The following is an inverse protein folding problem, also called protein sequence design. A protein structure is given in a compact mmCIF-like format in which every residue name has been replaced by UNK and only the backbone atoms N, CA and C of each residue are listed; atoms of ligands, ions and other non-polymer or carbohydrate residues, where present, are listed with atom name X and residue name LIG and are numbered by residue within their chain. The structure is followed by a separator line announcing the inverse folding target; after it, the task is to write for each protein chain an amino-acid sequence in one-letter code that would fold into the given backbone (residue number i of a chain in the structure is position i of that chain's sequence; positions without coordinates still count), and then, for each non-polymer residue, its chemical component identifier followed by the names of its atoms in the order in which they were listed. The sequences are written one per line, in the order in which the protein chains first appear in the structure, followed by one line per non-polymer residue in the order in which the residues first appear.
data_IF_233116562224
#
_entry.id   IF_233116562224
#
_cell.length_a   1.000
_cell.length_b   1.000
_cell.length_c   1.000
_cell.angle_alpha   90.00
_cell.angle_beta   90.00
_cell.angle_gamma   90.00
#
_symmetry.space_group_name_H-M   'P 1'
#
loop_
_entity.id
_entity.type
_entity.pdbx_description
1 polymer ?
#
# COMPACT_ATOMS: atom_id res chain seq x y z
N UNK A 1 2.49 5.37 -6.53
CA UNK A 1 0.89 6.10 -5.92
C UNK A 1 1.16 7.49 -5.45
N UNK A 2 2.06 7.51 -3.87
CA UNK A 2 2.29 8.27 -3.47
C UNK A 2 2.57 9.90 -3.95
N UNK A 3 3.33 9.73 -5.18
CA UNK A 3 3.53 10.97 -6.38
C UNK A 3 2.84 10.91 -7.40
N UNK A 4 1.43 10.33 -7.75
CA UNK A 4 0.80 10.51 -8.56
C UNK A 4 -0.56 11.11 -8.64
N UNK A 5 -1.05 10.85 -6.78
CA UNK A 5 -2.39 11.62 -6.31
C UNK A 5 -1.72 13.07 -6.33
N UNK A 6 -0.19 13.58 -6.25
CA UNK A 6 0.26 14.69 -6.35
C UNK A 6 -0.17 15.58 -7.66
N UNK A 7 -0.07 14.88 -8.76
CA UNK A 7 -0.43 15.58 -10.07
C UNK A 7 -2.01 15.69 -10.20
N UNK A 8 -2.87 14.75 -9.63
CA UNK A 8 -4.37 15.03 -9.74
C UNK A 8 -4.58 15.89 -8.96
N UNK A 9 -4.43 15.89 -7.69
CA UNK A 9 -4.59 17.09 -6.34
C UNK A 9 -4.30 18.32 -6.62
N UNK A 10 -3.22 18.45 -7.06
CA UNK A 10 -2.31 19.84 -7.82
C UNK A 10 -3.29 20.13 -8.89
N UNK A 11 -3.55 19.45 -9.72
CA UNK A 11 -4.66 19.64 -10.79
C UNK A 11 -5.56 20.13 -10.51
N UNK A 12 -6.54 20.00 -9.56
CA UNK A 12 -7.41 19.95 -8.37
C UNK A 12 -7.18 21.81 -8.03
N UNK A 13 -6.44 22.09 -7.73
CA UNK A 13 -5.99 22.93 -6.55
C UNK A 13 -6.04 24.10 -7.88
N UNK A 14 -5.31 24.23 -8.93
CA UNK A 14 -5.05 25.40 -9.95
C UNK A 14 -5.98 25.72 -10.53
N UNK A 15 -6.92 24.44 -10.52
CA UNK A 15 -8.07 24.81 -11.31
C UNK A 15 -9.01 24.89 -10.53
N UNK A 16 -9.31 24.96 -9.43
CA UNK A 16 -10.21 26.26 -8.49
C UNK A 16 -10.09 27.81 -8.35
N UNK A 17 -8.93 27.89 -9.23
CA UNK A 17 -8.75 29.49 -9.61
C UNK A 17 -9.29 29.55 -10.72
N UNK A 18 -9.18 28.78 -11.55
CA UNK A 18 -10.39 29.13 -12.93
C UNK A 18 -11.52 29.02 -12.89
N UNK A 19 -12.26 28.90 -11.90
CA UNK A 19 -13.61 28.97 -11.22
C UNK A 19 -14.18 30.43 -11.21
N UNK A 20 -13.30 31.07 -11.56
CA UNK A 20 -13.41 33.46 -11.67
C UNK A 20 -14.29 33.27 -12.80
N UNK A 21 -13.78 32.49 -14.23
CA UNK A 21 -13.78 32.85 -15.36
C UNK A 21 -15.13 31.90 -16.23
N UNK A 22 -15.73 32.25 -16.87
CA UNK A 22 -16.84 31.77 -17.28
C UNK A 22 -16.72 31.70 -18.51
N UNK A 23 -15.95 31.80 -19.39
CA UNK A 23 -15.98 31.41 -20.97
C UNK A 23 -14.58 30.11 -21.28
N UNK A 24 -15.37 29.29 -22.08
CA UNK A 24 -14.65 27.73 -22.70
C UNK A 24 -13.70 27.72 -22.93
N UNK A 25 -12.93 28.92 -23.51
CA UNK A 25 -11.38 29.29 -24.29
C UNK A 25 -10.88 29.54 -22.87
N UNK A 26 -10.98 30.51 -22.08
CA UNK A 26 -11.03 30.81 -21.05
C UNK A 26 -10.19 29.63 -20.05
N UNK A 27 -11.05 28.98 -19.77
CA UNK A 27 -10.88 27.80 -19.19
C UNK A 27 -9.97 26.15 -19.71
N UNK A 28 -9.99 26.53 -20.96
CA UNK A 28 -9.35 25.68 -21.55
C UNK A 28 -7.63 26.17 -21.65
N UNK A 29 -7.43 27.22 -21.60
CA UNK A 29 -5.78 28.15 -21.64
C UNK A 29 -5.32 27.82 -20.12
N UNK A 30 -6.20 28.27 -19.43
CA UNK A 30 -6.02 27.82 -17.61
C UNK A 30 -5.88 26.37 -17.37
N UNK A 31 -6.87 25.67 -17.59
CA UNK A 31 -6.32 24.09 -17.95
C UNK A 31 -4.75 23.69 -18.75
N UNK A 32 -4.78 24.21 -19.79
CA UNK A 32 -3.04 23.76 -20.20
C UNK A 32 -2.08 24.76 -19.41
N UNK A 33 -2.13 25.83 -18.97
CA UNK A 33 -1.00 26.18 -18.45
C UNK A 33 -0.94 25.78 -16.69
N UNK A 34 -2.37 25.33 -16.25
CA UNK A 34 -1.98 24.63 -14.76
C UNK A 34 -1.83 22.93 -15.35
N UNK A 35 -1.39 22.19 -16.66
CA UNK A 35 -0.98 21.05 -16.74
C UNK A 35 0.58 21.50 -16.79
N UNK A 36 1.25 22.02 -17.27
CA UNK A 36 2.39 23.12 -18.25
C UNK A 36 2.46 23.29 -16.70
N UNK A 37 2.80 23.33 -15.85
CA UNK A 37 2.93 23.99 -14.30
C UNK A 37 3.08 22.83 -13.44
N UNK A 38 2.30 21.94 -13.65
CA UNK A 38 2.29 20.60 -12.80
C UNK A 38 3.27 19.42 -13.23
N UNK A 39 3.47 19.98 -14.50
CA UNK A 39 4.92 18.93 -15.44
C UNK A 39 5.70 19.74 -14.91
N UNK A 40 6.34 20.81 -14.81
CA UNK A 40 7.62 21.99 -14.72
C UNK A 40 7.74 20.98 -12.65
N UNK A 41 6.50 21.43 -11.98
CA UNK A 41 7.03 20.79 -10.51
C UNK A 41 7.32 19.70 -10.46
N UNK A 42 6.22 18.60 -10.88
CA UNK A 42 6.62 17.53 -11.31
C UNK A 42 7.56 16.97 -10.92
N UNK A 43 8.68 17.58 -11.44
CA UNK A 43 10.29 16.80 -11.27
C UNK A 43 11.02 16.99 -10.21
N UNK A 44 10.58 18.36 -9.62
CA UNK A 44 11.17 18.29 -8.36
C UNK A 44 10.95 17.06 -6.98
N UNK A 45 9.40 16.80 -7.47
CA UNK A 45 9.31 15.76 -6.70
C UNK A 45 9.70 14.63 -7.29
N UNK A 46 10.37 14.34 -8.71
CA UNK A 46 10.50 13.30 -8.87
C UNK A 46 9.80 12.43 -9.81
N UNK A 47 8.64 13.33 -10.30
CA UNK A 47 8.05 12.68 -10.84
C UNK A 47 7.38 13.66 -12.45
N UNK A 48 7.94 12.93 -13.50
CA UNK A 48 8.12 13.37 -14.76
C UNK A 48 6.59 13.00 -15.69
N UNK A 49 5.85 14.23 -15.57
CA UNK A 49 4.37 14.20 -16.18
C UNK A 49 4.79 14.70 -17.59
N UNK A 50 4.17 13.07 -18.57
CA UNK A 50 4.66 13.97 -19.96
C UNK A 50 3.23 13.99 -21.33
N UNK A 51 3.25 14.98 -21.78
CA UNK A 51 1.84 14.82 -22.99
C UNK A 51 0.43 14.57 -21.94
N UNK A 52 0.29 15.44 -20.68
CA UNK A 52 -0.79 15.51 -20.46
C UNK A 52 -1.92 16.03 -21.49
N UNK A 53 -3.19 15.91 -21.85
CA UNK A 53 -3.86 16.19 -22.51
C UNK A 53 -5.38 15.69 -21.66
N UNK A 54 -6.24 16.79 -22.68
CA UNK A 54 -7.71 16.64 -22.44
C UNK A 54 -8.39 16.73 -23.27
N UNK A 55 -9.65 15.76 -23.50
CA UNK A 55 -10.31 16.55 -25.19
C UNK A 55 -11.03 17.66 -24.81
N UNK A 56 -11.43 17.81 -24.00
CA UNK A 56 -12.54 18.92 -23.40
C UNK A 56 -12.64 19.47 -22.03
N UNK A 57 -13.32 20.29 -22.16
CA UNK A 57 -12.89 21.43 -20.68
C UNK A 57 -14.25 22.14 -20.00
N UNK A 58 -14.70 22.35 -19.17
CA UNK A 58 -16.40 22.67 -19.34
C UNK A 58 -17.00 23.06 -17.66
N UNK A 59 -17.75 23.81 -17.67
CA UNK A 59 -18.64 23.45 -16.33
C UNK A 59 -19.83 22.78 -16.71
N UNK A 60 -19.97 21.81 -15.53
CA UNK A 60 -20.81 21.37 -15.86
C UNK A 60 -22.05 22.11 -14.75
N UNK A 61 -21.81 22.69 -13.43
CA UNK A 61 -22.50 23.50 -13.03
C UNK A 61 -21.77 24.71 -12.34
N UNK A 62 -22.36 25.53 -11.82
CA UNK A 62 -21.76 26.40 -11.34
C UNK A 62 -20.53 26.49 -10.54
N UNK A 63 -20.26 25.80 -9.78
CA UNK A 63 -18.89 25.22 -8.99
C UNK A 63 -18.87 24.07 -9.35
N UNK A 64 -18.93 23.71 -10.64
CA UNK A 64 -18.21 22.05 -10.68
C UNK A 64 -17.22 22.77 -12.61
N UNK A 65 -16.37 22.23 -12.37
CA UNK A 65 -15.61 22.47 -13.56
C UNK A 65 -15.19 20.97 -13.85
N UNK A 66 -15.11 20.26 -15.17
CA UNK A 66 -15.22 18.41 -15.72
C UNK A 66 -14.23 18.77 -16.88
N UNK A 67 -13.69 17.91 -16.56
CA UNK A 67 -12.37 17.83 -18.20
C UNK A 67 -12.80 16.05 -18.61
N UNK A 68 -12.91 16.19 -19.75
CA UNK A 68 -13.14 14.72 -20.46
C UNK A 68 -12.04 13.92 -21.22
N UNK A 69 -12.01 12.99 -21.30
CA UNK A 69 -10.84 12.32 -21.83
C UNK A 69 -9.44 13.34 -21.23
N UNK A 70 -9.18 12.51 -20.11
CA UNK A 70 -8.12 12.98 -19.44
C UNK A 70 -7.08 12.24 -19.74
N UNK A 71 -6.09 12.54 -20.21
CA UNK A 71 -4.95 11.24 -20.94
C UNK A 71 -3.63 11.89 -20.18
N UNK A 72 -2.57 11.51 -19.60
CA UNK A 72 -0.93 11.61 -19.40
C UNK A 72 -0.36 10.15 -19.24
N UNK A 73 1.45 10.52 -19.94
CA UNK A 73 2.51 9.75 -19.51
C UNK A 73 3.30 10.00 -18.20
N UNK A 74 3.23 9.22 -17.15
CA UNK A 74 4.20 9.65 -16.33
C UNK A 74 5.00 8.24 -15.55
N UNK A 75 6.40 9.16 -15.73
CA UNK A 75 7.52 8.32 -15.07
C UNK A 75 8.09 8.77 -13.62
N UNK A 76 7.85 7.40 -12.43
CA UNK A 76 8.52 8.11 -11.71
C UNK A 76 9.43 7.30 -11.22
N UNK A 77 10.31 8.37 -10.24
CA UNK A 77 11.50 7.32 -10.10
C UNK A 77 11.51 6.14 -8.52
N UNK A 78 10.02 6.39 -7.91
CA UNK A 78 10.11 5.20 -7.26
C UNK A 78 8.66 5.04 -7.24
N UNK A 79 8.21 3.61 -7.44
CA UNK A 79 6.99 3.03 -7.04
C UNK A 79 6.55 1.65 -6.41
N UNK A 80 5.48 1.61 -6.00
CA UNK A 80 5.42 0.55 -5.31
C UNK A 80 4.50 -0.93 -6.38
N UNK A 81 4.51 -0.29 -7.17
CA UNK A 81 3.48 -0.77 -8.10
C UNK A 81 4.24 -1.59 -10.11
N UNK A 82 4.78 -0.02 -9.65
CA UNK A 82 5.39 -0.20 -11.48
C UNK A 82 6.85 0.45 -11.14
N UNK A 83 7.59 -0.37 -12.17
CA UNK A 83 9.58 -0.28 -12.28
C UNK A 83 9.62 1.37 -12.78
N UNK A 84 10.27 1.56 -11.81
CA UNK A 84 11.03 2.91 -11.81
C UNK A 84 11.14 4.01 -13.20
N UNK A 85 12.03 2.87 -14.14
CA UNK A 85 12.13 3.41 -15.93
C UNK A 85 10.86 3.02 -16.79
N UNK A 86 9.71 2.64 -16.21
CA UNK A 86 8.76 2.75 -17.26
C UNK A 86 8.09 3.99 -17.26
N UNK A 87 7.39 4.05 -18.26
CA UNK A 87 5.91 5.38 -18.52
C UNK A 87 5.18 4.69 -18.12
N UNK A 88 3.99 5.22 -17.25
CA UNK A 88 2.94 4.79 -17.08
C UNK A 88 1.98 5.80 -17.78
N UNK A 89 1.22 4.92 -18.46
CA UNK A 89 -0.30 5.53 -19.41
C UNK A 89 -1.27 5.80 -18.30
N UNK A 90 -1.83 7.02 -17.98
CA UNK A 90 -3.40 7.41 -17.27
C UNK A 90 -3.98 7.75 -18.19
N UNK A 91 -4.79 6.96 -18.18
CA UNK A 91 -6.23 7.48 -18.60
C UNK A 91 -7.51 7.63 -18.19
N UNK A 92 -8.48 8.33 -18.15
CA UNK A 92 -9.67 8.91 -16.92
C UNK A 92 -10.28 9.31 -18.00
N UNK A 93 -11.66 8.41 -18.04
CA UNK A 93 -13.07 9.45 -19.42
C UNK A 93 -13.00 10.93 -18.55
N UNK A 94 -13.55 10.82 -17.30
CA UNK A 94 -13.90 12.01 -16.86
C UNK A 94 -13.43 12.68 -15.39
N UNK A 95 -12.36 13.86 -15.11
CA UNK A 95 -12.02 14.48 -13.91
C UNK A 95 -13.49 15.56 -13.63
N UNK A 96 -14.08 15.67 -12.53
CA UNK A 96 -15.07 16.28 -11.97
C UNK A 96 -14.16 17.34 -10.54
N UNK A 97 -14.41 18.23 -10.70
CA UNK A 97 -13.53 19.24 -9.35
C UNK A 97 -14.90 20.34 -8.89
N UNK A 98 -14.94 20.25 -7.83
CA UNK A 98 -16.54 20.60 -7.53
C UNK A 98 -16.23 21.19 -5.88
N UNK A 99 -16.55 22.25 -5.70
CA UNK A 99 -16.52 23.24 -4.41
C UNK A 99 -18.02 22.66 -3.83
N UNK A 100 -17.63 22.09 -2.76
CA UNK A 100 -18.85 20.86 -2.19
C UNK A 100 -19.30 21.75 -0.70
N UNK A 101 -18.74 22.45 -0.14
CA UNK A 101 -18.90 23.69 1.09
C UNK A 101 -18.38 24.89 0.86
N UNK A 102 -19.18 25.68 0.29
CA UNK A 102 -18.25 27.27 0.49
C UNK A 102 -18.17 27.69 2.07
N UNK A 103 -18.62 27.01 3.33
CA UNK A 103 -18.57 27.72 4.31
C UNK A 103 -17.17 26.46 4.78
N UNK A 104 -17.30 25.64 4.68
CA UNK A 104 -16.28 24.73 5.18
C UNK A 104 -14.78 24.96 3.85
N UNK A 105 -15.20 25.46 3.16
CA UNK A 105 -14.10 25.48 1.74
C UNK A 105 -13.41 23.97 1.51
N UNK A 106 -14.51 23.23 1.18
CA UNK A 106 -14.06 21.91 1.02
C UNK A 106 -14.25 21.58 -0.33
N UNK A 107 -13.36 21.04 -1.54
CA UNK A 107 -13.38 20.56 -2.47
C UNK A 107 -13.51 19.10 -2.91
N UNK A 108 -14.40 18.52 -3.43
CA UNK A 108 -14.77 17.55 -4.03
C UNK A 108 -13.94 16.90 -5.27
N UNK A 109 -13.16 16.28 -5.49
CA UNK A 109 -12.68 15.74 -6.74
C UNK A 109 -13.03 14.65 -6.79
N UNK A 110 -13.99 13.88 -8.65
CA UNK A 110 -14.36 13.09 -8.67
C UNK A 110 -13.67 12.13 -10.06
N UNK A 111 -13.31 11.15 -10.39
CA UNK A 111 -12.44 10.43 -11.38
C UNK A 111 -13.53 9.60 -11.37
N UNK A 112 -13.29 9.10 -13.11
CA UNK A 112 -14.17 8.02 -13.62
C UNK A 112 -13.52 7.32 -14.77
N UNK A 113 -13.60 6.29 -15.02
CA UNK A 113 -13.51 5.32 -16.32
C UNK A 113 -11.73 5.79 -15.72
N UNK A 114 -11.39 5.08 -15.17
CA UNK A 114 -9.92 5.24 -14.49
C UNK A 114 -9.45 3.83 -14.95
N UNK A 115 -7.99 4.18 -16.04
CA UNK A 115 -7.22 2.87 -16.67
C UNK A 115 -5.91 3.60 -16.24
N UNK A 116 -4.86 2.47 -15.61
CA UNK A 116 -3.58 2.99 -15.33
C UNK A 116 -2.57 1.96 -15.72
N UNK A 117 -1.87 2.04 -16.51
CA UNK A 117 -1.16 0.73 -17.38
C UNK A 117 0.57 1.19 -17.27
N UNK A 118 1.24 0.04 -17.29
CA UNK A 118 2.80 0.33 -17.61
C UNK A 118 3.07 0.08 -18.81
N UNK A 119 3.86 1.21 -19.60
CA UNK A 119 3.87 1.03 -21.12
C UNK A 119 4.91 0.41 -21.14
N UNK A 120 5.17 -1.15 -22.00
CA UNK A 120 6.72 -1.75 -22.29
C UNK A 120 7.55 -0.73 -23.34
N UNK A 121 8.30 -0.55 -22.96
CA UNK A 121 9.41 -0.30 -24.30
C UNK A 121 10.18 -1.11 -25.31
N UNK A 122 10.23 -2.56 -25.01
CA UNK A 122 11.08 -3.52 -25.46
C UNK A 122 10.18 -4.28 -26.86
N UNK A 123 10.75 -3.41 -28.15
CA UNK A 123 10.29 -3.52 -29.40
C UNK A 123 11.12 -4.86 -29.60
N UNK A 124 12.06 -5.57 -28.87
CA UNK A 124 13.14 -6.40 -29.53
C UNK A 124 13.48 -8.11 -29.05
N UNK A 125 12.22 -8.37 -28.34
CA UNK A 125 11.77 -9.92 -28.32
C UNK A 125 10.82 -10.61 -29.25
N UNK A 126 11.36 -11.01 -30.10
CA UNK A 126 10.36 -11.87 -31.09
C UNK A 126 9.80 -13.36 -30.05
N UNK A 127 9.62 -12.81 -28.65
CA UNK A 127 9.21 -14.34 -28.05
C UNK A 127 7.56 -13.85 -27.41
N UNK A 128 6.98 -14.49 -28.31
CA UNK A 128 5.18 -14.16 -28.11
C UNK A 128 4.62 -14.62 -26.79
N UNK A 129 5.20 -14.25 -25.89
CA UNK A 129 4.66 -14.25 -24.19
C UNK A 129 4.40 -12.97 -24.32
N UNK A 130 3.11 -12.61 -23.69
CA UNK A 130 2.62 -11.64 -23.90
C UNK A 130 3.00 -10.92 -22.59
N UNK A 131 3.79 -9.94 -22.56
CA UNK A 131 4.24 -8.97 -21.46
C UNK A 131 3.26 -8.47 -20.31
N UNK A 132 3.56 -9.31 -19.28
CA UNK A 132 2.64 -8.89 -18.59
C UNK A 132 2.31 -7.92 -17.77
N UNK A 133 1.05 -6.73 -17.92
CA UNK A 133 1.77 -5.76 -17.42
C UNK A 133 1.08 -5.50 -16.13
N UNK A 134 1.51 -4.79 -15.00
CA UNK A 134 1.04 -4.21 -14.24
C UNK A 134 -0.82 -2.90 -14.72
N UNK A 135 -1.69 -2.98 -14.31
CA UNK A 135 -2.80 -2.37 -14.75
C UNK A 135 -3.48 -2.08 -13.60
N UNK A 136 -4.14 -0.88 -13.52
CA UNK A 136 -5.12 -0.39 -12.42
C UNK A 136 -6.19 0.04 -13.49
N UNK A 137 -7.55 -0.40 -12.83
CA UNK A 137 -8.66 -0.30 -13.46
C UNK A 137 -9.62 -0.01 -12.42
N UNK A 138 -10.16 1.50 -12.84
CA UNK A 138 -11.05 2.00 -11.82
C UNK A 138 -12.34 2.12 -12.16
N UNK A 139 -13.69 2.27 -11.75
CA UNK A 139 -15.27 3.11 -12.07
C UNK A 139 -15.06 4.51 -11.52
N UNK A 140 -14.69 4.20 -10.54
CA UNK A 140 -14.61 6.02 -9.43
C UNK A 140 -13.78 6.05 -8.96
N UNK A 141 -13.13 7.07 -8.27
CA UNK A 141 -12.09 7.56 -7.14
C UNK A 141 -12.95 8.70 -7.04
N UNK A 142 -12.97 9.09 -5.50
CA UNK A 142 -13.08 10.20 -4.85
C UNK A 142 -12.33 10.99 -3.66
N UNK A 143 -12.30 11.95 -3.86
CA UNK A 143 -11.39 12.70 -2.45
C UNK A 143 -11.79 14.01 -2.04
N UNK A 144 -11.82 14.51 -1.01
CA UNK A 144 -12.06 15.47 -0.61
C UNK A 144 -10.92 16.17 0.36
N UNK A 145 -10.89 17.44 -0.18
CA UNK A 145 -9.87 17.97 0.32
C UNK A 145 -9.76 19.83 0.88
N UNK A 146 -9.43 20.51 1.77
CA UNK A 146 -10.09 22.04 2.30
C UNK A 146 -9.12 22.84 1.13
N UNK A 147 -9.91 23.76 1.04
CA UNK A 147 -9.45 25.15 -0.55
C UNK A 147 -8.16 25.99 0.26
N UNK A 148 -7.34 25.91 1.78
CA UNK A 148 -6.62 26.19 1.99
C UNK A 148 -5.02 25.63 1.24
N UNK A 149 -5.48 24.68 0.57
CA UNK A 149 -4.86 23.99 -0.63
C UNK A 149 -4.37 24.76 -2.01
N UNK A 150 -5.72 26.43 -2.27
CA UNK A 150 -4.71 27.15 -3.26
C UNK A 150 -3.85 28.07 -2.66
N UNK A 151 -3.24 28.29 -1.14
CA UNK A 151 -3.09 28.94 -0.74
C UNK A 151 -1.16 29.22 -1.09
N UNK A 152 -0.66 29.71 -1.87
CA UNK A 152 0.86 29.56 -2.63
C UNK A 152 1.65 28.43 -1.00
N UNK A 153 1.82 29.43 -0.10
CA UNK A 153 2.65 28.89 0.96
C UNK A 153 2.22 27.80 1.40
N UNK A 154 0.95 27.34 1.60
CA UNK A 154 -0.15 26.32 2.39
C UNK A 154 -0.21 25.26 1.49
N UNK A 155 -0.35 25.41 0.06
CA UNK A 155 0.13 24.14 -0.94
C UNK A 155 0.70 23.34 -0.35
N UNK A 156 2.21 23.89 -0.74
CA UNK A 156 3.12 23.03 -0.34
C UNK A 156 3.26 21.88 1.12
N UNK A 157 2.47 22.38 2.13
CA UNK A 157 2.40 21.72 3.14
C UNK A 157 1.11 20.66 3.32
N UNK A 158 -0.06 21.22 2.42
CA UNK A 158 -0.82 20.45 2.37
C UNK A 158 -0.90 19.16 1.37
N UNK A 159 0.01 19.68 -0.15
CA UNK A 159 0.14 18.21 -0.99
C UNK A 159 1.49 17.25 -0.07
N UNK A 160 1.96 17.70 0.75
CA UNK A 160 3.18 16.94 2.26
C UNK A 160 1.94 16.09 2.57
N UNK A 161 1.50 16.72 3.72
CA UNK A 161 0.38 16.49 4.35
C UNK A 161 -0.55 15.06 3.67
N UNK A 162 -0.93 15.20 2.08
CA UNK A 162 -1.46 14.43 1.74
C UNK A 162 -1.06 13.46 0.94
N UNK A 163 0.42 13.42 0.47
CA UNK A 163 1.16 12.76 0.13
C UNK A 163 2.15 11.24 1.75
N UNK A 164 1.14 11.88 2.81
CA UNK A 164 2.12 11.09 3.35
C UNK A 164 0.53 10.35 3.99
N UNK A 165 -0.37 11.24 3.87
CA UNK A 165 -2.03 10.34 4.31
C UNK A 165 -1.89 9.06 3.30
N UNK A 166 -2.00 9.66 2.11
CA UNK A 166 -1.55 8.55 0.97
C UNK A 166 -0.62 7.13 1.20
N UNK A 167 0.90 7.30 1.71
CA UNK A 167 1.46 6.67 1.86
C UNK A 167 1.30 5.75 3.16
N UNK A 168 0.14 6.53 4.12
CA UNK A 168 -0.34 5.92 5.21
C UNK A 168 -1.42 4.58 4.74
N UNK A 169 -1.86 4.88 3.97
CA UNK A 169 -2.78 4.25 3.00
C UNK A 169 -1.87 2.89 2.71
N UNK A 170 -1.40 3.22 1.95
CA UNK A 170 -0.41 1.82 1.55
C UNK A 170 0.61 1.11 2.44
N UNK A 171 0.43 2.17 3.66
CA UNK A 171 1.96 1.53 4.35
C UNK A 171 1.14 0.86 5.79
N UNK A 172 -0.14 1.30 6.21
CA UNK A 172 -0.91 0.82 7.43
C UNK A 172 -2.54 0.82 6.66
N UNK A 173 -2.51 0.81 5.60
CA UNK A 173 -3.80 0.22 4.92
C UNK A 173 -5.23 1.19 5.54
N UNK A 174 -4.61 2.36 6.40
CA UNK A 174 -5.45 3.61 6.43
C UNK A 174 -5.06 4.55 6.65
N UNK A 175 -5.91 5.84 6.27
CA UNK A 175 -5.55 7.31 6.55
C UNK A 175 -6.74 8.04 6.87
N UNK A 176 -6.17 9.42 7.24
CA UNK A 176 -6.64 10.36 7.52
C UNK A 176 -8.09 10.97 6.73
N UNK A 177 -7.44 10.86 5.03
CA UNK A 177 -7.58 11.43 4.31
C UNK A 177 -9.37 11.10 3.85
N UNK A 178 -10.53 11.69 3.48
CA UNK A 178 -11.81 11.27 2.61
C UNK A 178 -11.42 10.51 1.37
N UNK A 179 -11.39 9.66 1.14
CA UNK A 179 -11.01 8.39 -0.19
C UNK A 179 -12.35 7.46 -0.39
N UNK A 180 -12.55 7.39 -1.14
CA UNK A 180 -13.32 6.19 -2.08
C UNK A 180 -12.80 5.65 -3.41
N UNK A 181 -12.51 4.13 -3.10
CA UNK A 181 -11.92 3.72 -4.88
C UNK A 181 -12.99 2.50 -5.09
N UNK A 182 -13.16 2.19 -6.11
CA UNK A 182 -13.72 1.08 -6.36
C UNK A 182 -13.09 0.72 -7.71
N UNK A 183 -12.36 -0.62 -7.63
CA UNK A 183 -11.82 -1.02 -9.48
C UNK A 183 -11.14 -2.66 -9.26
N UNK A 184 -10.20 -2.68 -9.71
CA UNK A 184 -9.28 -4.10 -9.62
C UNK A 184 -7.42 -3.59 -10.05
N UNK A 185 -6.96 -4.37 -9.60
CA UNK A 185 -5.47 -4.56 -9.49
C UNK A 185 -5.16 -5.58 -10.28
N UNK A 186 -4.35 -5.42 -11.39
CA UNK A 186 -3.59 -6.27 -12.83
C UNK A 186 -2.44 -6.71 -12.15
N UNK A 187 -1.60 -7.76 -11.82
CA UNK A 187 -0.19 -8.20 -11.52
C UNK A 187 0.56 -9.13 -11.70
N UNK A 188 1.48 -9.44 -12.51
CA UNK A 188 2.27 -10.48 -13.03
C UNK A 188 2.74 -11.30 -11.35
N UNK A 189 2.31 -12.97 -11.48
CA UNK A 189 3.08 -13.50 -10.38
C UNK A 189 3.98 -14.51 -11.27
N UNK A 190 4.98 -14.88 -11.18
CA UNK A 190 5.89 -15.84 -11.85
C UNK A 190 5.42 -15.26 -13.36
N UNK A 191 4.43 -16.10 -13.98
CA UNK A 191 4.63 -15.78 -15.87
C UNK A 191 3.12 -16.00 -15.63
N UNK A 192 2.26 -15.98 -14.84
CA UNK A 192 0.78 -15.33 -15.14
C UNK A 192 0.30 -14.26 -14.43
N UNK A 193 -0.35 -13.77 -14.91
CA UNK A 193 -1.12 -12.48 -14.55
C UNK A 193 -2.60 -12.58 -13.62
N UNK A 194 -2.66 -11.86 -12.69
CA UNK A 194 -3.40 -12.12 -11.74
C UNK A 194 -4.29 -10.58 -11.33
N UNK A 195 -5.64 -11.03 -11.07
CA UNK A 195 -6.06 -9.31 -11.39
C UNK A 195 -7.16 -9.94 -9.54
N UNK A 196 -7.01 -8.86 -8.92
CA UNK A 196 -7.20 -8.14 -7.64
C UNK A 196 -8.38 -7.41 -7.49
N UNK A 197 -9.52 -7.51 -6.76
CA UNK A 197 -10.53 -6.58 -6.69
C UNK A 197 -10.08 -5.53 -5.27
N UNK A 198 -10.16 -4.35 -5.39
CA UNK A 198 -9.61 -3.61 -4.76
C UNK A 198 -10.87 -2.61 -4.20
N UNK A 199 -10.54 -1.97 -2.75
CA UNK A 199 -11.52 -0.80 -2.72
C UNK A 199 -11.40 0.04 -1.91
N UNK A 200 -11.18 1.12 -1.98
CA UNK A 200 -11.07 2.34 -0.79
C UNK A 200 -12.23 2.49 -0.12
N UNK A 201 -12.94 2.20 1.21
CA UNK A 201 -14.08 3.06 2.00
C UNK A 201 -13.48 3.54 3.54
N UNK A 202 -15.03 4.88 3.74
CA UNK A 202 -14.67 5.41 4.91
C UNK A 202 -15.29 4.49 5.97
N UNK A 203 -14.74 4.44 7.11
CA UNK A 203 -15.17 3.70 8.15
C UNK A 203 -14.80 4.54 9.34
N UNK A 204 -15.76 4.83 10.22
CA UNK A 204 -15.07 5.99 11.22
C UNK A 204 -14.28 6.96 11.49
N UNK A 205 -14.74 7.96 10.51
CA UNK A 205 -13.77 9.20 9.87
C UNK A 205 -12.12 8.59 9.39
N UNK A 206 -12.37 6.91 8.90
CA UNK A 206 -10.77 7.19 8.24
C UNK A 206 -11.47 6.37 6.68
N UNK A 207 -10.14 5.83 6.13
CA UNK A 207 -10.00 5.79 4.90
C UNK A 207 -9.88 4.17 4.84
N UNK A 208 -10.04 3.09 4.06
CA UNK A 208 -9.35 1.97 4.78
C UNK A 208 -9.63 1.38 2.95
N UNK A 209 -7.78 1.00 3.24
CA UNK A 209 -8.12 -0.19 2.15
C UNK A 209 -8.12 -1.17 2.21
N UNK A 210 -9.08 -2.19 1.17
CA UNK A 210 -9.18 -3.37 1.36
C UNK A 210 -9.24 -4.35 -0.06
N UNK A 211 -8.31 -5.30 -0.28
CA UNK A 211 -8.53 -6.59 -1.26
C UNK A 211 -9.34 -7.64 -1.36
N UNK A 212 -10.05 -7.62 -2.28
CA UNK A 212 -11.19 -9.17 -2.52
C UNK A 212 -10.59 -11.12 -1.45
N UNK A 213 -11.46 -11.17 -0.34
CA UNK A 213 -10.71 -12.26 0.21
C UNK A 213 -10.50 -13.30 -0.61
N UNK A 214 -11.17 -13.22 -1.23
CA UNK A 214 -11.40 -14.75 -2.51
C UNK A 214 -9.98 -14.61 -3.50
N UNK A 215 -10.10 -13.52 -3.88
CA UNK A 215 -9.07 -13.16 -4.99
C UNK A 215 -7.41 -13.47 -4.19
N UNK A 216 -7.52 -12.66 -2.76
CA UNK A 216 -6.67 -12.55 -1.82
C UNK A 216 -5.90 -14.25 -1.77
N UNK A 217 -7.27 -14.97 -1.33
CA UNK A 217 -7.05 -16.60 -1.21
C UNK A 217 -6.59 -17.24 -2.53
N UNK A 218 -7.06 -16.89 -3.58
CA UNK A 218 -6.72 -17.61 -5.12
C UNK A 218 -5.06 -17.09 -5.52
N UNK A 219 -4.69 -16.09 -5.25
CA UNK A 219 -3.15 -15.36 -5.10
C UNK A 219 -2.44 -16.38 -4.54
N UNK A 220 -2.57 -16.27 -2.91
CA UNK A 220 -1.61 -16.76 -2.08
C UNK A 220 -1.67 -18.21 -2.93
N UNK A 221 -2.64 -19.17 -3.22
CA UNK A 221 -2.02 -20.23 -3.42
C UNK A 221 -0.59 -20.57 -4.56
N UNK A 222 -0.27 -18.99 -5.32
CA UNK A 222 0.48 -19.51 -6.43
C UNK A 222 2.21 -19.22 -5.40
N UNK A 223 1.59 -18.72 -3.79
CA UNK A 223 3.00 -18.57 -3.32
C UNK A 223 3.51 -19.57 -2.60
N UNK A 224 3.19 -21.04 -3.18
CA UNK A 224 3.87 -22.27 -2.43
C UNK A 224 3.57 -22.19 -0.75
N UNK A 225 2.48 -22.14 -0.18
CA UNK A 225 2.65 -21.71 1.40
C UNK A 225 2.19 -23.12 2.00
N UNK A 226 2.76 -23.77 3.41
CA UNK A 226 3.14 -25.15 3.42
C UNK A 226 1.59 -25.23 4.01
N UNK A 227 0.95 -24.41 4.08
CA UNK A 227 -0.54 -24.65 4.57
C UNK A 227 -1.27 -23.59 3.77
N UNK A 228 -2.36 -23.35 3.90
CA UNK A 228 -3.13 -22.04 3.34
C UNK A 228 -3.22 -21.09 4.43
N UNK A 229 -3.76 -19.84 4.05
CA UNK A 229 -3.82 -18.65 4.92
C UNK A 229 -5.37 -19.44 6.33
N UNK A 230 -4.88 -18.80 7.23
CA UNK A 230 -6.01 -19.19 7.71
C UNK A 230 -7.47 -17.82 7.65
N UNK A 231 -8.25 -17.97 8.84
CA UNK A 231 -9.26 -17.20 7.91
C UNK A 231 -8.88 -15.74 8.89
N UNK A 232 -8.37 -15.49 10.10
CA UNK A 232 -7.58 -14.74 10.84
C UNK A 232 -6.78 -13.83 9.54
N UNK A 233 -5.77 -14.96 9.08
CA UNK A 233 -4.32 -13.98 8.38
C UNK A 233 -5.06 -13.64 6.80
N UNK A 234 -6.23 -14.20 6.42
CA UNK A 234 -6.86 -13.69 5.32
C UNK A 234 -7.43 -12.21 5.47
N UNK A 235 -8.30 -12.06 6.83
CA UNK A 235 -8.66 -10.73 7.30
C UNK A 235 -7.66 -9.59 7.16
N UNK A 236 -6.40 -10.04 7.97
CA UNK A 236 -5.24 -8.93 8.57
C UNK A 236 -4.70 -8.86 6.48
N UNK A 237 -4.10 -9.69 5.84
CA UNK A 237 -3.54 -9.61 4.41
C UNK A 237 -4.88 -8.42 3.32
N UNK A 238 -6.51 -8.56 3.61
CA UNK A 238 -7.40 -8.33 2.87
C UNK A 238 -7.26 -6.69 3.33
N UNK A 239 -6.69 -6.35 4.22
CA UNK A 239 -6.86 -4.78 5.07
C UNK A 239 -5.76 -4.35 4.84
N UNK A 240 -4.54 -5.19 4.59
CA UNK A 240 -3.15 -4.55 4.61
C UNK A 240 -2.43 -5.46 3.19
N UNK A 241 -3.22 -5.11 1.65
CA UNK A 241 -2.65 -5.93 0.87
C UNK A 241 -1.56 -5.77 0.41
N UNK A 242 -0.68 -4.58 0.60
CA UNK A 242 0.28 -4.27 0.07
C UNK A 242 1.93 -4.55 1.20
N UNK A 243 1.40 -4.91 2.09
CA UNK A 243 2.61 -5.76 3.18
C UNK A 243 2.66 -6.79 3.10
N UNK A 244 1.77 -7.72 2.33
CA UNK A 244 1.52 -9.04 1.64
C UNK A 244 3.33 -9.82 1.77
N UNK A 245 3.39 -9.30 0.50
CA UNK A 245 4.66 -9.49 -0.07
C UNK A 245 5.39 -9.50 0.96
N UNK A 246 6.02 -7.94 1.96
CA UNK A 246 6.85 -8.28 2.89
C UNK A 246 7.10 -8.89 4.15
N UNK A 247 5.71 -8.74 4.32
CA UNK A 247 5.34 -10.08 5.79
C UNK A 247 6.19 -11.50 5.07
N UNK A 248 5.64 -11.91 4.14
CA UNK A 248 6.17 -12.94 3.46
C UNK A 248 7.60 -13.28 3.15
N UNK A 249 8.44 -12.01 3.03
CA UNK A 249 9.92 -12.07 3.09
C UNK A 249 10.65 -12.13 4.92
N UNK A 250 9.64 -11.46 5.23
CA UNK A 250 9.87 -11.39 7.04
C UNK A 250 9.78 -12.92 7.56
N UNK A 251 9.00 -13.36 7.13
CA UNK A 251 8.67 -15.03 7.39
C UNK A 251 9.70 -16.02 6.51
N UNK A 252 9.95 -15.95 6.01
CA UNK A 252 10.94 -16.80 4.89
C UNK A 252 12.25 -16.44 5.17
N UNK A 253 12.64 -15.59 5.65
CA UNK A 253 13.69 -14.86 6.24
C UNK A 253 14.40 -15.46 7.30
N UNK A 254 13.02 -15.21 8.69
CA UNK A 254 12.75 -16.04 9.54
C UNK A 254 13.22 -17.50 9.98
N UNK A 255 12.48 -18.14 8.81
CA UNK A 255 12.73 -19.38 8.73
C UNK A 255 13.67 -19.61 8.08
N UNK A 256 14.40 -19.65 7.47
CA UNK A 256 15.51 -20.14 6.24
C UNK A 256 16.77 -19.54 7.39
N UNK A 257 16.55 -18.84 8.42
CA UNK A 257 18.00 -18.32 8.86
C UNK A 257 17.84 -18.94 10.24
N UNK A 258 16.85 -19.73 10.64
CA UNK A 258 16.46 -20.80 11.65
C UNK A 258 17.27 -21.86 11.47
N UNK A 259 16.99 -22.49 10.08
CA UNK A 259 17.18 -23.42 9.72
C UNK A 259 18.85 -23.72 9.38
N UNK A 260 19.39 -22.58 8.90
CA UNK A 260 20.64 -22.40 8.86
C UNK A 260 20.97 -22.31 9.97
N UNK A 261 20.84 -21.67 11.56
CA UNK A 261 21.31 -22.05 12.70
C UNK A 261 21.45 -23.32 13.43
N UNK A 262 20.37 -23.91 13.48
CA UNK A 262 20.27 -25.23 13.56
C UNK A 262 20.82 -26.14 13.02
N UNK A 263 21.33 -25.79 11.88
CA UNK A 263 22.17 -27.35 10.83
C UNK A 263 23.83 -26.63 11.42
N UNK A 264 23.85 -25.80 11.56
CA UNK A 264 25.37 -25.08 12.08
C UNK A 264 25.69 -25.13 13.21
N UNK A 265 24.50 -25.81 14.55
CA UNK A 265 24.66 -25.22 15.58
C UNK A 265 23.20 -26.62 15.97
N UNK A 266 22.98 -27.77 16.23
CA UNK A 266 22.57 -28.50 17.01
C UNK A 266 21.54 -27.90 18.05
N UNK A 267 22.04 -27.57 18.78
CA UNK A 267 21.46 -27.22 20.02
C UNK A 267 20.78 -25.81 19.88
N UNK A 268 20.91 -24.82 18.64
CA UNK A 268 19.96 -24.36 18.60
C UNK A 268 18.48 -24.44 18.40
N UNK A 269 17.78 -24.04 19.34
CA UNK A 269 16.16 -24.09 19.32
C UNK A 269 15.16 -23.73 18.12
N UNK A 270 15.14 -24.34 16.79
CA UNK A 270 14.98 -24.05 15.88
C UNK A 270 13.84 -23.62 15.85
N UNK A 271 13.00 -23.59 16.20
CA UNK A 271 11.36 -23.37 16.27
C UNK A 271 11.24 -22.11 17.26
N UNK A 272 11.63 -21.95 18.80
CA UNK A 272 12.09 -21.23 19.36
C UNK A 272 12.76 -19.90 18.62
N UNK A 273 13.67 -20.12 18.26
CA UNK A 273 14.24 -19.22 17.36
C UNK A 273 13.60 -18.35 15.80
N UNK A 274 13.21 -19.31 15.25
CA UNK A 274 11.86 -18.90 14.33
C UNK A 274 11.05 -17.98 14.65
N UNK A 275 9.96 -18.33 16.08
CA UNK A 275 9.17 -17.64 16.38
C UNK A 275 9.84 -16.16 16.73
N UNK A 276 11.02 -16.04 17.95
CA UNK A 276 11.47 -14.59 18.23
C UNK A 276 11.77 -14.10 17.50
N UNK A 277 12.70 -14.57 16.20
CA UNK A 277 13.21 -13.40 15.42
C UNK A 277 12.06 -13.33 14.24
N UNK A 278 10.99 -13.77 14.32
CA UNK A 278 9.87 -13.44 13.36
C UNK A 278 9.03 -12.48 13.64
N UNK A 279 8.84 -12.23 15.07
CA UNK A 279 8.20 -11.53 15.78
C UNK A 279 8.96 -10.21 16.01
N UNK A 280 10.00 -9.81 16.24
CA UNK A 280 11.07 -9.07 16.20
C UNK A 280 11.19 -8.19 14.98
N UNK A 281 11.71 -9.16 14.12
CA UNK A 281 11.40 -8.34 12.85
C UNK A 281 9.98 -8.00 12.50
N UNK A 282 8.73 -8.57 12.91
CA UNK A 282 7.81 -7.49 12.29
C UNK A 282 7.25 -6.72 13.38
N UNK A 283 8.16 -6.40 14.37
CA UNK A 283 7.64 -5.10 15.34
C UNK A 283 8.48 -3.96 14.78
N UNK A 284 9.64 -4.00 14.49
CA UNK A 284 10.64 -3.56 14.06
C UNK A 284 10.50 -2.67 12.56
N UNK A 285 9.66 -3.40 11.88
CA UNK A 285 9.21 -2.85 10.59
C UNK A 285 7.90 -2.42 10.75
N UNK A 286 6.65 -3.04 11.54
CA UNK A 286 5.47 -2.17 11.67
C UNK A 286 5.16 -1.74 13.28
N UNK A 287 5.49 -2.03 13.80
CA UNK A 287 5.07 -1.76 15.44
C UNK A 287 4.46 -2.65 16.30
N UNK A 288 4.33 -3.04 17.68
CA UNK A 288 3.81 -3.97 18.33
C UNK A 288 2.92 -4.48 18.23
N UNK A 289 2.07 -3.63 18.26
CA UNK A 289 0.10 -4.03 17.96
C UNK A 289 0.04 -5.16 16.26
N UNK A 290 0.46 -4.52 15.38
CA UNK A 290 0.45 -5.06 14.36
C UNK A 290 1.16 -6.41 14.05
N UNK A 291 2.41 -6.55 15.20
CA UNK A 291 3.20 -7.60 14.54
C UNK A 291 2.23 -8.76 15.70
N UNK A 292 1.10 -8.26 16.78
CA UNK A 292 1.40 -9.13 17.70
C UNK A 292 -0.44 -9.49 16.38
N UNK A 293 -1.41 -8.84 16.14
CA UNK A 293 -2.30 -9.42 15.29
C UNK A 293 -1.58 -10.59 14.24
N UNK A 294 -0.78 -10.16 13.20
CA UNK A 294 0.06 -11.05 12.38
C UNK A 294 0.48 -12.43 13.25
N UNK A 295 1.18 -12.22 14.14
CA UNK A 295 1.51 -13.20 14.99
C UNK A 295 0.41 -14.30 15.58
N UNK A 296 -0.36 -13.86 15.92
CA UNK A 296 -1.72 -14.36 17.04
C UNK A 296 -2.47 -14.87 16.02
N UNK A 297 -3.20 -14.27 14.75
CA UNK A 297 -3.92 -15.02 13.55
C UNK A 297 -3.27 -16.30 12.89
N UNK A 298 -1.67 -16.16 13.04
CA UNK A 298 -0.48 -17.35 12.91
C UNK A 298 -1.39 -18.54 13.68
N UNK A 299 -1.32 -18.46 15.04
CA UNK A 299 -1.28 -19.51 15.79
C UNK A 299 -2.90 -20.08 16.23
N UNK A 300 -3.80 -18.85 15.86
CA UNK A 300 -5.37 -19.38 15.90
C UNK A 300 -5.52 -20.40 14.69
N UNK A 301 -4.57 -20.73 13.65
CA UNK A 301 -5.16 -21.67 12.57
C UNK A 301 -4.92 -23.27 12.75
N UNK A 302 -5.34 -24.05 12.25
CA UNK A 302 -5.20 -25.61 11.90
C UNK A 302 -3.65 -25.77 11.65
N UNK A 303 -2.55 -25.22 12.55
CA UNK A 303 -1.29 -25.36 12.53
C UNK A 303 -0.98 -27.36 12.38
N UNK A 304 -1.58 -27.97 12.89
CA UNK A 304 -1.05 -29.05 12.98
C UNK A 304 -0.14 -29.16 14.74
N UNK A 305 0.02 -28.09 15.33
CA UNK A 305 0.76 -27.94 16.07
C UNK A 305 -0.35 -28.43 17.53
N UNK A 306 0.44 -29.12 18.61
CA UNK A 306 -0.64 -29.17 19.98
C UNK A 306 -0.23 -28.06 20.39
N UNK A 307 -1.49 -28.39 21.71
CA UNK A 307 -1.49 -27.03 22.54
C UNK A 307 -0.31 -26.55 23.10
N UNK A 308 0.76 -27.50 23.73
CA UNK A 308 2.07 -26.49 24.10
C UNK A 308 2.78 -26.43 22.88
N UNK A 309 2.95 -26.36 22.25
CA UNK A 309 3.33 -26.31 20.65
C UNK A 309 2.98 -24.84 20.27
N UNK A 310 2.26 -25.00 20.38
CA UNK A 310 1.15 -23.30 20.52
C UNK A 310 1.44 -22.25 21.36
N UNK A 311 1.55 -22.67 22.70
CA UNK A 311 1.56 -21.77 23.97
C UNK A 311 3.05 -21.28 23.81
N UNK A 312 4.11 -22.32 23.05
CA UNK A 312 5.43 -22.32 23.03
C UNK A 312 5.86 -21.06 22.03
N UNK A 313 4.77 -20.99 21.04
CA UNK A 313 4.95 -19.71 20.21
C UNK A 313 4.30 -19.06 20.03
N UNK A 314 2.98 -18.83 21.07
CA UNK A 314 2.75 -17.28 21.91
C UNK A 314 3.89 -16.67 22.54
N UNK A 315 4.45 -17.59 23.33
CA UNK A 315 5.09 -17.03 23.95
C UNK A 315 6.39 -16.50 23.83
N UNK A 316 7.29 -17.17 22.58
CA UNK A 316 8.20 -16.50 21.96
C UNK A 316 7.93 -15.70 20.87
N UNK A 317 6.91 -15.45 20.77
CA UNK A 317 6.46 -14.18 19.58
C UNK A 317 6.44 -13.22 20.27
N UNK A 318 5.93 -12.91 21.71
CA UNK A 318 5.88 -11.72 23.06
C UNK A 318 7.48 -11.39 23.04
N UNK A 319 8.15 -12.81 23.38
CA UNK A 319 9.85 -11.90 23.91
C UNK A 319 10.33 -11.24 22.28
N UNK A 320 10.03 -12.20 21.32
CA UNK A 320 10.34 -11.69 20.64
C UNK A 320 9.88 -10.16 20.05
N UNK A 321 9.43 -9.19 20.11
CA UNK A 321 8.39 -8.21 20.56
C UNK A 321 9.13 -7.19 21.38
N UNK A 322 9.48 -7.98 22.61
CA UNK A 322 9.78 -7.50 23.96
C UNK A 322 10.92 -7.18 23.54
N UNK A 323 11.35 -7.65 22.96
CA UNK A 323 13.26 -7.79 22.46
C UNK A 323 13.06 -6.75 21.32
N UNK A 324 12.60 -5.99 20.08
CA UNK A 324 12.14 -5.34 19.49
C UNK A 324 12.21 -3.96 20.11
N UNK A 325 11.07 -3.37 20.99
CA UNK A 325 10.68 -2.78 21.81
C UNK A 325 11.81 -2.32 23.05
N UNK A 326 12.93 -3.48 23.16
CA UNK A 326 14.20 -2.70 24.08
C UNK A 326 15.16 -2.39 22.99
N UNK A 327 14.98 -2.41 21.88
CA UNK A 327 15.87 -1.32 20.56
C UNK A 327 16.73 -2.52 20.27
N UNK A 328 16.76 -4.11 21.02
CA UNK A 328 18.39 -5.24 20.63
C UNK A 328 18.64 -4.66 19.29
N UNK A 329 19.86 -5.02 19.35
CA UNK A 329 19.99 -5.43 17.78
C UNK A 329 20.09 -6.81 17.59
N UNK A 330 19.18 -7.15 16.13
CA UNK A 330 18.76 -8.58 15.47
C UNK A 330 20.15 -9.91 15.35
N UNK A 331 21.18 -8.83 15.59
CA UNK A 331 22.75 -10.14 15.91
C UNK A 331 22.79 -10.79 17.58
N UNK A 332 21.78 -10.19 18.08
CA UNK A 332 22.06 -10.50 19.74
C UNK A 332 20.77 -11.65 19.76
N UNK A 333 19.91 -11.74 18.58
CA UNK A 333 18.34 -12.37 18.87
C UNK A 333 18.80 -14.02 19.49
N UNK A 334 19.85 -14.76 18.37
CA UNK A 334 20.39 -15.87 18.36
C UNK A 334 20.69 -16.55 19.95
N UNK A 335 21.86 -15.59 20.31
CA UNK A 335 22.49 -15.33 21.68
C UNK A 335 21.57 -15.26 22.89
N UNK A 336 20.86 -14.37 22.67
CA UNK A 336 19.33 -14.34 23.92
C UNK A 336 18.66 -15.53 23.78
N UNK A 337 17.87 -16.22 22.62
CA UNK A 337 17.48 -17.29 22.85
C UNK A 337 17.72 -18.53 23.12
N UNK A 338 19.28 -18.50 23.17
CA UNK A 338 19.89 -19.55 23.99
C UNK A 338 20.18 -19.42 25.24
N UNK A 339 19.98 -18.15 25.89
CA UNK A 339 20.25 -17.95 27.30
C UNK A 339 18.98 -17.35 27.99
N UNK A 340 18.22 -16.59 27.61
CA UNK A 340 17.39 -16.19 28.30
C UNK A 340 16.11 -16.68 28.80
N UNK A 341 15.51 -16.74 29.82
CA UNK A 341 15.20 -17.93 30.79
C UNK A 341 13.58 -18.10 30.17
N UNK A 342 13.23 -16.39 29.94
CA UNK A 342 11.78 -16.38 29.49
C UNK A 342 11.47 -17.13 28.24
N UNK A 343 12.40 -17.46 27.37
CA UNK A 343 12.46 -17.93 25.93
C UNK A 343 11.75 -19.34 26.14
N UNK A 344 10.36 -20.13 25.80
CA UNK A 344 10.44 -21.30 26.08
C UNK A 344 10.73 -22.35 24.76
N UNK A 345 11.85 -23.29 25.30
CA UNK A 345 12.72 -23.85 24.19
C UNK A 345 12.25 -24.92 23.26
N UNK A 346 11.44 -26.08 24.27
CA UNK A 346 11.08 -27.18 23.75
C UNK A 346 9.28 -27.32 24.50
N UNK A 347 7.96 -27.77 24.01
CA UNK A 347 6.56 -27.90 24.29
C UNK A 347 7.11 -28.11 25.64
N UNK A 348 7.91 -29.14 26.35
CA UNK A 348 8.14 -29.83 27.60
C UNK A 348 8.38 -28.60 28.49
N UNK A 349 8.47 -27.43 28.39
CA UNK A 349 8.69 -26.50 29.22
C UNK A 349 7.55 -25.95 29.44
N UNK A 350 6.70 -26.13 28.50
CA UNK A 350 5.72 -24.75 28.79
C UNK A 350 4.74 -25.41 30.13
N UNK A 351 4.91 -26.24 30.60
CA UNK A 351 3.60 -26.81 32.15
C UNK A 351 4.53 -26.00 33.18
N UNK A 352 5.92 -25.94 33.04
CA UNK A 352 7.02 -25.19 33.94
C UNK A 352 7.48 -23.98 33.80
N UNK A 353 6.66 -23.01 32.83
CA UNK A 353 6.60 -21.44 33.22
C UNK A 353 5.52 -20.64 33.34
N UNK A 354 5.50 -19.64 33.56
CA UNK A 354 4.34 -19.13 32.88
C UNK A 354 4.51 -18.57 31.51
N UNK A 355 3.14 -17.96 31.10
CA UNK A 355 3.46 -17.78 29.51
C UNK A 355 2.99 -16.48 29.49
N UNK A 356 4.19 -15.97 28.54
CA UNK A 356 3.99 -14.38 28.27
C UNK A 356 2.49 -14.12 27.17
N UNK A 357 1.59 -13.46 27.37
CA UNK A 357 0.67 -13.01 26.15
C UNK A 357 0.72 -11.67 25.59
#
# INVERSE_FOLDING_TARGET
MRRFLLGAVFLAAILAAGLYFSSGMLLESVSHKALNYLAAQGEEYGLQLKNPHFQKVGLSSLDTVTWSGVSAKVRMKRSVFFSPKQDIALDFDKVSLSLEDFRNRTFHLDVQGISIASENKDDSSADDTPATQNQIEGKKFTMQFPLDFLRPKKAALQIRYILDEMGDLLQKGRCALSLYFSGSIAFPIKNRSFTARISIQREEGKSFIMMNELDLIAISQEFELKRPLTEEEVKILSRNPFRARRLLQIRNYARSTSKRAHKKNRFVPKDAYRHVLWSYLLTKEYGEEFAKKVTDAHEKGLTGNTEEERLMDINNNTVGRRYALRGLQKSMILKLVMIDPDVIRSPEQVGRKEILQ
#
